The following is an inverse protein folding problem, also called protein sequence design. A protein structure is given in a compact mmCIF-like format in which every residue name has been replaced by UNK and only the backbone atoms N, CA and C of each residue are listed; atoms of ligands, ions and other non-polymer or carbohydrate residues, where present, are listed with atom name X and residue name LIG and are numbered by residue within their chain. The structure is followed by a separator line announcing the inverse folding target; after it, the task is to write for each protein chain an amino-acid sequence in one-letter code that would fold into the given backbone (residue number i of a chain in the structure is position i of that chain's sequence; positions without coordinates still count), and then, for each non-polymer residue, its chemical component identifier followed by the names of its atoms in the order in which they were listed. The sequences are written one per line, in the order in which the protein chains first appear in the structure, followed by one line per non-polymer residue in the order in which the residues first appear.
data_IF_362111845040
#
_entry.id   IF_362111845040
#
_cell.length_a   1.000
_cell.length_b   1.000
_cell.length_c   1.000
_cell.angle_alpha   90.00
_cell.angle_beta   90.00
_cell.angle_gamma   90.00
#
_symmetry.space_group_name_H-M   'P 1'
#
loop_
_entity.id
_entity.type
_entity.pdbx_description
1 polymer ?
#
# COMPACT_ATOMS: atom_id res chain seq x y z
N UNK A 1 34.83 5.76 36.14
CA UNK A 1 34.42 7.29 36.77
C UNK A 1 33.27 6.95 37.54
N UNK A 2 32.77 6.79 38.84
CA UNK A 2 31.85 7.04 39.28
C UNK A 2 31.64 8.16 40.31
N UNK A 3 30.63 8.77 40.32
CA UNK A 3 30.31 9.93 41.12
C UNK A 3 28.85 9.60 41.61
N UNK A 4 29.09 9.28 43.50
CA UNK A 4 28.20 9.34 44.04
C UNK A 4 28.23 10.93 44.85
N UNK A 5 26.87 11.58 44.89
CA UNK A 5 26.71 12.53 46.04
C UNK A 5 26.32 12.57 47.34
N UNK A 6 26.92 12.64 48.11
CA UNK A 6 26.13 12.68 49.28
C UNK A 6 26.67 13.94 49.88
N UNK A 7 25.18 14.63 50.53
CA UNK A 7 25.22 16.20 51.07
C UNK A 7 24.67 15.49 52.58
N UNK A 8 25.65 15.91 53.76
CA UNK A 8 25.24 16.32 55.34
C UNK A 8 25.68 17.37 55.62
N UNK A 9 25.68 18.72 56.50
CA UNK A 9 25.65 19.36 57.09
C UNK A 9 24.92 20.22 57.92
N UNK A 10 25.25 19.96 58.96
CA UNK A 10 24.54 20.66 60.43
C UNK A 10 24.83 22.02 60.50
N UNK A 11 24.22 22.79 61.36
CA UNK A 11 24.49 23.45 62.65
C UNK A 11 23.33 24.94 62.26
N UNK A 12 23.13 25.96 63.47
CA UNK A 12 22.47 25.55 64.89
C UNK A 12 22.02 27.07 65.38
N UNK A 13 21.53 26.93 66.97
CA UNK A 13 21.28 27.88 67.06
C UNK A 13 20.23 28.61 67.58
N UNK A 14 18.99 28.87 68.21
CA UNK A 14 19.41 28.92 69.88
C UNK A 14 17.66 29.71 70.43
N UNK A 15 17.63 29.60 71.36
CA UNK A 15 16.74 29.94 72.84
C UNK A 15 15.24 30.41 72.78
N UNK A 16 14.36 30.64 73.95
CA UNK A 16 14.23 30.52 75.29
C UNK A 16 13.20 30.16 76.17
N UNK A 17 13.21 29.57 77.35
CA UNK A 17 12.10 29.85 78.49
C UNK A 17 10.90 29.48 78.49
N UNK A 18 10.78 27.80 79.72
CA UNK A 18 10.09 28.32 80.87
C UNK A 18 8.34 27.86 80.95
N UNK A 19 8.35 26.75 81.72
CA UNK A 19 7.19 26.54 82.31
C UNK A 19 6.33 25.14 82.40
N UNK A 20 6.98 25.24 84.04
CA UNK A 20 5.69 23.85 84.72
C UNK A 20 5.41 23.02 84.70
N UNK A 21 6.41 22.06 85.97
CA UNK A 21 5.48 20.35 86.49
C UNK A 21 4.31 20.54 86.53
N UNK A 22 3.24 19.70 87.53
CA UNK A 22 3.32 18.44 87.57
C UNK A 22 2.76 16.81 86.98
N UNK A 23 2.78 15.95 86.84
CA UNK A 23 2.47 14.47 87.50
C UNK A 23 2.66 13.65 86.70
N UNK A 24 3.29 12.47 87.58
CA UNK A 24 3.57 11.19 86.88
C UNK A 24 1.79 10.72 86.65
N UNK A 25 1.94 9.84 85.36
CA UNK A 25 0.57 9.38 84.83
C UNK A 25 1.57 8.39 84.29
N UNK A 26 0.99 6.93 84.22
CA UNK A 26 1.89 5.87 84.06
C UNK A 26 1.00 5.66 82.46
N UNK A 27 1.70 5.85 81.49
CA UNK A 27 0.55 5.97 80.21
C UNK A 27 0.91 3.86 80.09
N UNK A 28 0.18 3.26 79.71
CA UNK A 28 0.00 1.97 79.49
C UNK A 28 1.18 1.69 78.05
N UNK A 29 2.15 0.40 78.72
CA UNK A 29 2.86 0.23 77.00
C UNK A 29 1.89 0.06 76.31
N UNK A 30 1.66 0.55 74.86
CA UNK A 30 1.35 0.31 73.60
C UNK A 30 2.08 -0.67 73.49
N UNK A 31 2.14 -1.73 73.48
CA UNK A 31 2.87 -2.86 72.46
C UNK A 31 3.50 -2.22 70.83
N UNK A 32 4.98 -2.32 70.62
CA UNK A 32 5.25 -1.68 69.51
C UNK A 32 4.47 -2.03 68.60
N UNK A 33 3.53 -1.20 67.52
CA UNK A 33 2.89 -1.64 66.42
C UNK A 33 4.18 -2.31 65.83
N UNK A 34 3.91 -3.15 64.92
CA UNK A 34 4.58 -4.48 64.33
C UNK A 34 4.70 -3.53 63.16
N UNK A 35 5.44 -2.11 62.36
CA UNK A 35 5.42 -1.77 61.66
C UNK A 35 6.14 -2.85 60.88
N UNK A 36 5.65 -3.82 60.17
CA UNK A 36 6.37 -4.79 59.24
C UNK A 36 6.36 -3.98 58.21
N UNK A 37 7.73 -3.91 58.27
CA UNK A 37 8.25 -3.23 56.87
C UNK A 37 7.62 -3.77 55.90
N UNK A 38 6.80 -2.58 55.01
CA UNK A 38 6.03 -3.00 53.86
C UNK A 38 6.67 -3.33 52.46
N UNK A 39 8.22 -3.21 52.40
CA UNK A 39 8.97 -3.78 51.60
C UNK A 39 9.57 -5.24 52.03
N UNK A 40 9.19 -5.86 53.28
CA UNK A 40 9.11 -7.50 53.76
C UNK A 40 8.66 -7.88 52.92
N UNK A 41 7.02 -7.41 52.89
CA UNK A 41 6.25 -8.56 52.40
C UNK A 41 5.96 -8.26 50.97
N UNK A 42 6.52 -7.55 50.32
CA UNK A 42 7.05 -7.46 49.03
C UNK A 42 8.30 -8.52 48.58
N UNK A 43 9.37 -8.86 49.59
CA UNK A 43 10.20 -9.70 49.20
C UNK A 43 10.04 -10.36 49.63
N UNK A 44 9.25 -11.25 50.32
CA UNK A 44 9.06 -12.19 50.57
C UNK A 44 7.46 -12.92 50.31
N UNK A 45 7.50 -12.38 48.70
CA UNK A 45 5.83 -13.04 48.02
C UNK A 45 6.56 -13.88 47.02
N UNK A 46 5.72 -15.05 46.66
CA UNK A 46 5.84 -16.32 46.33
C UNK A 46 4.51 -16.27 45.22
N UNK A 47 3.63 -15.75 44.64
CA UNK A 47 2.59 -15.90 44.07
C UNK A 47 3.35 -14.72 42.73
N UNK A 48 3.43 -15.60 41.62
CA UNK A 48 3.75 -15.11 40.77
C UNK A 48 2.90 -13.63 39.79
N UNK A 49 3.21 -13.29 38.74
CA UNK A 49 2.58 -12.02 38.29
C UNK A 49 1.70 -12.86 36.75
N UNK A 50 0.68 -12.30 36.78
CA UNK A 50 -0.10 -12.70 35.70
C UNK A 50 0.08 -11.93 35.08
N UNK A 51 0.64 -12.15 33.42
CA UNK A 51 0.43 -11.51 31.44
C UNK A 51 -0.15 -12.38 31.17
N UNK A 52 -0.79 -11.24 30.13
CA UNK A 52 -1.99 -11.33 29.37
C UNK A 52 -2.06 -10.36 28.31
N UNK A 53 -2.56 -10.65 27.22
CA UNK A 53 -3.01 -9.70 26.43
C UNK A 53 -4.03 -9.39 26.53
N UNK A 54 -4.34 -7.68 26.60
CA UNK A 54 -5.74 -7.12 26.64
C UNK A 54 -6.71 -7.80 25.81
N UNK A 55 -6.00 -7.76 24.03
CA UNK A 55 -7.43 -8.45 23.61
C UNK A 55 -6.20 -9.19 22.39
N UNK A 56 -7.09 -10.31 22.12
CA UNK A 56 -6.45 -11.24 21.28
C UNK A 56 -5.80 -10.96 19.92
N UNK A 57 -6.00 -9.65 19.18
CA UNK A 57 -5.78 -9.05 17.83
C UNK A 57 -4.19 -8.58 18.48
N UNK A 58 -3.50 -8.20 19.34
CA UNK A 58 -2.37 -7.84 19.70
C UNK A 58 -1.40 -9.34 19.61
N UNK A 59 -2.00 -10.28 19.32
CA UNK A 59 -1.00 -11.52 19.54
C UNK A 59 -0.38 -11.71 18.01
N UNK A 60 -0.61 -11.50 16.78
CA UNK A 60 -0.50 -10.89 15.91
C UNK A 60 -0.39 -9.50 15.68
N UNK A 61 0.95 -9.54 14.94
CA UNK A 61 1.57 -7.81 13.82
C UNK A 61 2.03 -8.71 12.40
N UNK A 62 1.48 -7.53 11.70
CA UNK A 62 2.19 -7.54 10.64
C UNK A 62 2.55 -5.83 10.07
N UNK A 63 4.29 -6.36 9.88
CA UNK A 63 4.40 -4.99 9.51
C UNK A 63 5.73 -4.77 8.60
N UNK A 64 5.92 -3.61 7.76
CA UNK A 64 7.08 -3.94 6.78
C UNK A 64 8.67 -4.21 7.19
N UNK A 65 9.32 -4.41 6.49
CA UNK A 65 10.58 -4.74 6.71
C UNK A 65 11.17 -2.94 6.69
N UNK A 66 12.18 -3.20 7.77
CA UNK A 66 12.56 -1.47 8.46
C UNK A 66 11.39 -0.61 9.18
N UNK A 67 10.43 -1.08 9.61
CA UNK A 67 9.71 -0.37 10.11
C UNK A 67 10.25 -0.03 11.41
N UNK A 68 10.41 1.56 11.92
CA UNK A 68 10.95 1.94 13.37
C UNK A 68 10.46 1.99 14.17
N UNK A 69 9.25 2.27 14.33
CA UNK A 69 7.63 2.62 15.19
C UNK A 69 6.86 1.54 15.54
N UNK A 70 7.35 0.33 15.52
CA UNK A 70 6.45 -0.95 15.65
C UNK A 70 6.47 -1.08 17.58
N UNK A 71 5.79 -0.75 18.05
CA UNK A 71 5.64 -1.03 19.58
C UNK A 71 5.07 -2.86 19.82
N UNK A 72 6.10 -3.10 20.14
CA UNK A 72 6.60 -4.77 20.10
C UNK A 72 5.52 -4.82 21.82
N UNK A 73 5.38 -3.99 22.64
CA UNK A 73 4.37 -4.23 23.52
C UNK A 73 3.26 -4.05 23.92
N UNK A 74 2.70 -3.49 22.64
CA UNK A 74 1.27 -3.19 22.31
C UNK A 74 0.04 -4.21 22.93
N UNK A 75 -0.38 -3.56 23.67
CA UNK A 75 -1.48 -4.65 24.27
C UNK A 75 -1.32 -5.77 25.29
N UNK A 76 0.04 -5.33 25.41
CA UNK A 76 0.46 -6.65 26.85
C UNK A 76 -0.29 -5.80 28.36
N UNK A 77 -0.99 -6.35 29.51
CA UNK A 77 -0.76 -6.17 30.29
C UNK A 77 -0.56 -7.04 31.73
N UNK A 78 0.38 -6.75 32.70
CA UNK A 78 0.49 -7.03 34.10
C UNK A 78 0.59 -6.86 35.15
N UNK A 79 -0.19 -8.11 36.18
CA UNK A 79 -0.88 -7.43 37.32
C UNK A 79 -0.23 -8.51 38.57
N UNK A 80 0.26 -8.02 39.65
CA UNK A 80 0.93 -8.96 40.51
C UNK A 80 -0.23 -8.73 42.28
N UNK A 81 0.01 -9.33 42.75
CA UNK A 81 -1.15 -9.29 44.14
C UNK A 81 -0.87 -8.49 44.60
N UNK A 82 0.53 -8.21 45.01
CA UNK A 82 1.43 -7.54 45.88
C UNK A 82 1.35 -6.38 45.23
N UNK A 83 2.29 -5.91 44.15
CA UNK A 83 2.87 -4.57 43.10
C UNK A 83 1.76 -4.17 42.53
N UNK A 84 0.53 -4.83 41.94
CA UNK A 84 -0.68 -3.99 41.47
C UNK A 84 -0.10 -4.25 40.11
N UNK A 85 -0.21 -3.17 39.33
CA UNK A 85 0.23 -3.22 37.53
C UNK A 85 1.75 -2.93 37.52
N UNK A 86 2.33 -3.88 37.04
CA UNK A 86 3.80 -3.85 36.76
C UNK A 86 4.17 -4.45 35.53
N UNK A 87 3.06 -3.43 34.20
CA UNK A 87 3.28 -3.15 32.90
C UNK A 87 4.50 -3.05 32.59
N UNK A 88 5.05 -1.97 32.90
CA UNK A 88 6.18 -0.99 32.89
C UNK A 88 7.25 -2.04 32.79
N UNK A 89 7.30 -3.20 33.85
CA UNK A 89 8.65 -4.42 34.28
C UNK A 89 8.46 -5.48 32.66
N UNK A 90 7.51 -5.62 31.92
CA UNK A 90 7.37 -6.51 30.80
C UNK A 90 8.54 -6.55 30.09
N UNK A 91 9.12 -7.10 29.99
CA UNK A 91 10.69 -8.05 29.36
C UNK A 91 10.05 -9.05 28.15
N UNK A 92 10.73 -8.48 27.06
CA UNK A 92 10.42 -9.48 25.44
C UNK A 92 12.13 -10.02 25.17
N UNK A 93 11.90 -11.55 25.13
CA UNK A 93 12.87 -12.55 24.92
C UNK A 93 12.65 -12.31 23.14
N UNK A 94 13.18 -11.68 21.92
CA UNK A 94 13.00 -11.58 20.87
C UNK A 94 13.94 -13.00 19.79
N UNK A 95 14.45 -13.46 20.61
CA UNK A 95 14.96 -15.04 19.72
C UNK A 95 15.92 -14.29 18.66
N UNK A 96 15.58 -14.68 17.58
CA UNK A 96 15.97 -13.97 16.00
C UNK A 96 15.37 -13.54 15.34
N UNK A 97 14.51 -12.58 15.58
CA UNK A 97 13.82 -11.50 15.16
C UNK A 97 14.44 -10.05 14.84
N UNK A 98 14.53 -10.37 13.20
CA UNK A 98 15.00 -9.03 12.73
C UNK A 98 13.89 -8.42 11.51
N UNK A 99 13.60 -7.21 11.74
CA UNK A 99 12.95 -6.32 11.09
C UNK A 99 13.51 -6.12 9.86
N UNK A 100 14.77 -6.43 9.52
CA UNK A 100 15.35 -6.30 7.89
C UNK A 100 15.39 -7.10 7.24
N UNK A 101 14.66 -8.58 7.61
CA UNK A 101 14.68 -9.84 7.19
C UNK A 101 13.04 -10.01 6.80
N UNK A 102 12.43 -10.35 6.09
CA UNK A 102 10.84 -10.76 5.86
C UNK A 102 10.99 -12.14 6.26
N UNK A 103 10.28 -12.56 7.18
CA UNK A 103 9.81 -13.95 7.32
C UNK A 103 8.60 -13.93 8.72
N UNK A 104 7.70 -14.73 8.89
CA UNK A 104 7.09 -14.81 10.28
C UNK A 104 8.13 -15.14 11.83
N UNK A 105 8.30 -14.55 12.77
CA UNK A 105 8.87 -14.45 13.90
C UNK A 105 7.80 -14.70 14.66
N UNK A 106 8.33 -15.51 16.41
CA UNK A 106 7.48 -15.58 17.52
C UNK A 106 8.57 -14.68 18.30
N UNK A 107 8.01 -13.90 19.37
CA UNK A 107 8.90 -13.49 20.36
C UNK A 107 7.46 -14.10 22.14
N UNK A 108 8.64 -13.70 22.39
CA UNK A 108 8.23 -14.53 23.90
C UNK A 108 7.78 -13.22 24.94
N UNK A 109 7.03 -13.00 25.77
CA UNK A 109 7.30 -11.89 26.98
C UNK A 109 7.23 -12.49 28.07
N UNK A 110 7.86 -11.78 29.40
CA UNK A 110 7.37 -12.32 30.42
C UNK A 110 7.92 -11.13 31.56
N UNK A 111 7.49 -11.91 32.46
CA UNK A 111 7.86 -9.82 33.94
C UNK A 111 8.25 -10.40 34.98
N UNK A 112 9.18 -10.14 35.88
CA UNK A 112 9.41 -10.69 37.20
C UNK A 112 9.04 -9.36 38.26
N UNK A 113 8.38 -10.15 39.13
CA UNK A 113 8.04 -9.57 40.60
C UNK A 113 9.57 -9.08 40.94
N UNK A 114 9.23 -7.82 42.29
CA UNK A 114 10.16 -7.59 43.05
C UNK A 114 10.65 -8.88 44.22
N UNK A 115 9.67 -10.06 44.40
CA UNK A 115 10.38 -11.11 45.12
C UNK A 115 11.05 -12.18 43.85
N UNK A 116 10.98 -12.06 42.82
CA UNK A 116 11.66 -12.74 41.34
C UNK A 116 10.77 -13.72 41.04
N UNK A 117 9.76 -14.04 41.48
CA UNK A 117 8.49 -14.92 40.35
C UNK A 117 8.40 -14.77 39.48
N UNK A 118 8.45 -15.55 37.96
CA UNK A 118 8.36 -15.06 37.07
C UNK A 118 6.71 -15.70 36.57
N UNK A 119 6.56 -14.61 35.72
CA UNK A 119 4.81 -14.63 35.22
C UNK A 119 4.70 -16.03 34.49
N UNK A 120 3.23 -16.15 34.00
CA UNK A 120 3.47 -17.26 32.49
C UNK A 120 3.93 -16.60 31.24
N UNK A 121 4.49 -17.07 30.55
CA UNK A 121 4.67 -16.76 29.32
C UNK A 121 3.74 -16.29 28.41
N UNK A 122 3.88 -15.57 27.50
CA UNK A 122 2.92 -15.33 26.39
C UNK A 122 3.84 -14.91 25.14
N UNK A 123 3.36 -15.19 23.80
CA UNK A 123 3.84 -15.02 22.54
C UNK A 123 2.86 -13.92 21.82
N UNK A 124 3.63 -13.43 21.12
CA UNK A 124 3.31 -12.78 19.57
C UNK A 124 3.96 -12.82 18.56
N UNK A 125 3.25 -13.32 17.38
CA UNK A 125 3.68 -13.29 16.35
C UNK A 125 3.68 -12.24 15.33
N UNK A 126 5.02 -12.16 14.40
CA UNK A 126 5.22 -10.86 13.69
C UNK A 126 5.87 -11.34 12.60
N UNK A 127 4.88 -10.96 11.72
CA UNK A 127 5.16 -11.14 10.11
C UNK A 127 5.57 -9.85 9.50
N UNK A 128 7.22 -9.75 9.16
CA UNK A 128 8.01 -9.08 8.33
C UNK A 128 7.52 -9.14 6.94
N UNK A 129 7.03 -8.22 6.55
CA UNK A 129 6.50 -8.22 5.27
C UNK A 129 7.69 -7.35 4.26
N UNK A 130 8.39 -8.13 2.68
CA UNK A 130 9.64 -7.42 2.14
C UNK A 130 8.63 -5.96 1.81
N UNK A 131 9.42 -5.09 1.77
CA UNK A 131 9.15 -3.85 1.92
C UNK A 131 10.12 -3.01 0.21
N UNK A 132 9.49 -2.67 -0.63
CA UNK A 132 10.10 -1.52 -1.53
C UNK A 132 10.14 -0.28 -1.27
N UNK A 133 11.40 0.07 -1.71
CA UNK A 133 11.17 1.93 -1.46
C UNK A 133 10.87 2.69 -3.04
N UNK A 134 10.50 3.71 -3.02
CA UNK A 134 9.17 4.82 -4.17
C UNK A 134 10.83 4.39 -4.86
N UNK A 135 10.70 3.97 -6.37
CA UNK A 135 11.85 3.68 -7.45
C UNK A 135 12.10 5.44 -7.83
N UNK A 136 13.09 5.80 -7.32
CA UNK A 136 13.72 7.09 -7.82
C UNK A 136 14.02 7.10 -9.19
N UNK A 137 14.16 8.76 -9.59
CA UNK A 137 14.09 8.58 -11.17
C UNK A 137 15.68 8.49 -11.63
N UNK A 138 15.79 7.53 -12.25
CA UNK A 138 17.12 7.03 -13.08
C UNK A 138 17.30 7.65 -14.15
N UNK A 139 18.78 7.90 -14.33
CA UNK A 139 19.23 8.91 -15.39
C UNK A 139 18.49 8.37 -16.59
N UNK A 140 18.29 9.52 -17.69
CA UNK A 140 17.96 8.98 -19.19
C UNK A 140 19.28 8.61 -19.96
N UNK A 141 18.91 7.85 -20.39
CA UNK A 141 19.93 7.23 -21.53
C UNK A 141 19.95 7.13 -22.94
N UNK A 142 20.87 8.03 -23.34
CA UNK A 142 20.47 8.94 -25.05
C UNK A 142 21.65 7.81 -25.88
N UNK A 143 22.79 6.91 -25.62
CA UNK A 143 23.65 6.52 -26.33
C UNK A 143 23.15 4.92 -27.25
N UNK A 144 23.56 4.77 -28.04
CA UNK A 144 23.23 3.07 -28.47
C UNK A 144 22.98 1.99 -27.69
N UNK A 145 21.97 1.76 -27.79
CA UNK A 145 21.95 0.28 -26.44
C UNK A 145 22.21 -0.72 -27.20
N UNK A 146 23.20 -1.54 -26.36
CA UNK A 146 24.28 -2.90 -26.93
C UNK A 146 22.64 -4.37 -27.16
N UNK A 147 22.68 -4.64 -28.09
CA UNK A 147 22.07 -5.30 -28.07
C UNK A 147 20.26 -5.62 -28.85
N UNK A 148 19.69 -4.07 -28.74
CA UNK A 148 18.84 -3.36 -28.70
C UNK A 148 17.59 -4.54 -29.52
N UNK A 149 16.65 -4.96 -28.98
CA UNK A 149 15.69 -5.34 -29.92
C UNK A 149 15.03 -4.49 -31.01
N UNK A 150 14.29 -4.87 -32.28
CA UNK A 150 14.02 -4.09 -33.58
C UNK A 150 12.81 -3.88 -32.85
N UNK A 151 12.32 -2.77 -33.20
CA UNK A 151 10.64 -2.55 -32.71
C UNK A 151 9.95 -3.48 -33.20
N UNK A 152 8.59 -3.40 -32.48
CA UNK A 152 7.92 -4.45 -32.28
C UNK A 152 7.16 -4.58 -33.68
N UNK A 153 5.90 -5.70 -34.01
CA UNK A 153 5.08 -5.58 -35.22
C UNK A 153 3.89 -5.42 -34.71
N UNK A 154 2.92 -4.86 -35.66
CA UNK A 154 1.58 -3.83 -35.26
C UNK A 154 1.33 -5.67 -34.95
N UNK A 155 0.28 -5.76 -33.22
CA UNK A 155 -0.46 -6.15 -32.82
C UNK A 155 -1.75 -6.46 -33.28
N UNK A 156 -2.44 -7.52 -33.29
CA UNK A 156 -3.79 -7.85 -33.45
C UNK A 156 -4.75 -7.21 -32.37
N UNK A 157 -5.12 -6.61 -32.99
CA UNK A 157 -6.98 -5.77 -32.52
C UNK A 157 -7.53 -7.21 -31.50
N UNK A 158 -7.67 -7.17 -30.40
CA UNK A 158 -8.86 -7.52 -29.63
C UNK A 158 -10.08 -6.91 -29.38
N UNK A 159 -11.33 -7.66 -29.89
CA UNK A 159 -12.74 -6.75 -29.60
C UNK A 159 -13.01 -7.22 -28.32
N UNK A 160 -13.96 -6.06 -27.72
CA UNK A 160 -14.58 -6.09 -26.04
C UNK A 160 -14.32 -4.83 -25.83
N UNK A 161 -13.69 -4.19 -26.17
CA UNK A 161 -13.36 -2.68 -25.38
C UNK A 161 -12.82 -1.53 -26.28
N UNK A 162 -12.93 -0.15 -26.27
CA UNK A 162 -12.15 0.74 -26.67
C UNK A 162 -11.10 1.08 -26.37
N UNK A 163 -9.99 0.81 -26.79
CA UNK A 163 -8.42 0.88 -26.38
C UNK A 163 -7.80 1.65 -27.21
N UNK A 164 -6.64 2.54 -26.76
CA UNK A 164 -4.97 2.95 -27.24
C UNK A 164 -4.12 2.38 -26.50
N UNK A 165 -3.36 1.31 -27.24
CA UNK A 165 -2.42 0.06 -26.52
C UNK A 165 -1.13 0.59 -27.57
N UNK A 166 0.10 0.70 -26.05
CA UNK A 166 1.18 1.06 -27.19
C UNK A 166 2.28 0.32 -26.34
N UNK A 167 2.83 -0.39 -26.71
CA UNK A 167 3.66 -1.40 -26.24
C UNK A 167 4.73 -1.67 -27.06
N UNK A 168 5.78 -2.21 -26.28
CA UNK A 168 7.54 -2.18 -26.31
C UNK A 168 7.77 -3.22 -27.14
N UNK A 169 8.92 -2.96 -27.59
CA UNK A 169 9.71 -4.29 -28.24
C UNK A 169 9.84 -5.76 -27.49
N UNK A 170 10.26 -6.52 -27.20
CA UNK A 170 10.80 -7.31 -26.43
C UNK A 170 12.09 -7.17 -26.25
N UNK A 171 12.42 -6.87 -24.56
CA UNK A 171 13.99 -6.88 -24.69
C UNK A 171 13.88 -7.10 -23.27
N UNK A 172 15.51 -6.89 -22.57
CA UNK A 172 16.08 -6.85 -21.33
C UNK A 172 15.48 -5.95 -20.51
N UNK A 173 13.93 -5.42 -21.07
CA UNK A 173 13.45 -4.65 -20.17
C UNK A 173 13.14 -4.59 -18.39
N UNK A 174 13.27 -4.31 -17.46
CA UNK A 174 13.04 -4.04 -16.05
C UNK A 174 11.96 -3.24 -15.21
N UNK A 175 11.05 -2.60 -16.26
CA UNK A 175 9.70 -2.18 -15.71
C UNK A 175 9.85 -1.07 -16.96
N UNK A 176 8.46 -0.34 -16.66
CA UNK A 176 7.76 0.94 -17.76
C UNK A 176 7.74 2.06 -16.51
N UNK A 177 8.22 3.34 -16.62
CA UNK A 177 7.68 4.28 -15.99
C UNK A 177 7.00 5.57 -17.01
N UNK A 178 6.08 5.99 -16.26
CA UNK A 178 5.09 7.23 -17.11
C UNK A 178 4.85 8.22 -15.71
N UNK A 179 4.68 9.53 -16.27
CA UNK A 179 3.77 10.64 -15.67
C UNK A 179 2.86 11.05 -16.45
N UNK A 180 1.85 11.47 -15.66
CA UNK A 180 0.86 11.44 -16.79
C UNK A 180 -0.22 12.20 -15.89
N UNK A 181 -1.57 12.92 -16.62
CA UNK A 181 -2.77 13.82 -16.01
C UNK A 181 -3.97 13.07 -16.30
N UNK A 182 -4.66 12.36 -14.92
CA UNK A 182 -5.92 11.67 -15.36
C UNK A 182 -6.85 12.34 -16.39
N UNK A 183 -7.45 11.89 -17.38
CA UNK A 183 -8.59 12.59 -18.21
C UNK A 183 -10.06 12.90 -17.11
N UNK A 184 -10.93 13.97 -18.22
CA UNK A 184 -11.93 14.08 -17.89
C UNK A 184 -12.78 12.91 -18.69
N UNK A 185 -13.95 12.65 -18.39
CA UNK A 185 -14.48 11.56 -18.77
C UNK A 185 -16.06 11.57 -18.86
N UNK A 186 -17.11 11.44 -20.24
CA UNK A 186 -18.60 11.28 -20.40
C UNK A 186 -18.98 10.03 -20.14
N UNK A 187 -19.81 9.21 -19.41
CA UNK A 187 -20.00 8.14 -19.20
C UNK A 187 -21.58 7.72 -19.97
N UNK A 188 -22.20 7.23 -20.88
CA UNK A 188 -23.76 7.39 -21.35
C UNK A 188 -23.71 5.87 -21.27
N UNK A 189 -23.58 4.90 -20.98
CA UNK A 189 -23.75 3.69 -20.89
C UNK A 189 -24.27 2.83 -20.05
N UNK A 190 -25.33 3.01 -19.17
CA UNK A 190 -25.72 2.37 -17.87
C UNK A 190 -26.17 0.95 -18.00
N UNK A 191 -26.59 0.43 -16.87
CA UNK A 191 -27.52 -0.90 -16.10
C UNK A 191 -28.74 0.12 -15.58
N UNK A 192 -29.16 0.85 -16.55
CA UNK A 192 -30.50 1.66 -16.09
C UNK A 192 -30.72 3.23 -16.07
N UNK A 193 -31.98 3.78 -16.18
CA UNK A 193 -31.48 5.26 -16.09
C UNK A 193 -30.77 5.54 -15.60
N UNK A 194 -30.06 6.92 -15.60
CA UNK A 194 -28.90 7.46 -15.30
C UNK A 194 -28.91 9.22 -15.64
N UNK A 195 -28.54 9.81 -14.32
CA UNK A 195 -28.36 11.41 -14.91
C UNK A 195 -27.82 12.27 -15.48
N UNK A 196 -28.29 12.04 -17.36
CA UNK A 196 -27.09 12.39 -18.04
C UNK A 196 -26.89 14.07 -17.99
N UNK A 197 -26.78 14.54 -16.95
CA UNK A 197 -25.96 16.00 -16.39
C UNK A 197 -24.82 15.77 -15.84
N UNK A 198 -24.59 14.28 -15.04
CA UNK A 198 -23.45 13.78 -14.98
C UNK A 198 -22.60 13.72 -15.48
N UNK A 199 -21.31 13.92 -15.22
CA UNK A 199 -20.00 13.19 -16.18
C UNK A 199 -20.15 12.01 -15.80
N UNK A 200 -20.49 11.25 -14.47
CA UNK A 200 -20.57 10.06 -14.19
C UNK A 200 -21.63 9.90 -12.95
N UNK A 201 -22.77 8.37 -13.63
CA UNK A 201 -23.22 8.67 -12.31
C UNK A 201 -23.43 7.28 -11.27
N UNK A 202 -23.30 7.89 -10.21
CA UNK A 202 -22.39 7.17 -8.98
C UNK A 202 -23.28 6.10 -8.79
N UNK A 203 -24.72 6.40 -9.20
CA UNK A 203 -25.82 5.89 -8.18
C UNK A 203 -26.36 4.83 -9.43
N UNK A 204 -25.72 4.55 -10.51
CA UNK A 204 -25.95 3.86 -11.24
C UNK A 204 -24.70 2.78 -11.62
N UNK A 205 -24.71 1.44 -12.28
CA UNK A 205 -23.98 1.02 -12.51
C UNK A 205 -23.49 1.53 -14.20
N UNK A 206 -22.82 1.65 -14.40
CA UNK A 206 -22.15 2.29 -15.26
C UNK A 206 -21.40 0.94 -16.41
N UNK A 207 -21.99 0.75 -17.56
CA UNK A 207 -21.41 -0.65 -18.36
C UNK A 207 -19.83 -0.28 -19.13
N UNK A 208 -19.84 1.03 -19.60
CA UNK A 208 -18.48 1.55 -19.60
C UNK A 208 -17.77 2.03 -18.75
N UNK A 209 -16.11 1.69 -18.81
CA UNK A 209 -15.42 2.00 -17.40
C UNK A 209 -14.39 2.64 -18.28
N UNK A 210 -14.20 3.52 -17.67
CA UNK A 210 -12.44 4.30 -18.56
C UNK A 210 -11.24 3.34 -17.18
N UNK A 211 -10.33 2.70 -17.96
CA UNK A 211 -9.38 2.56 -17.22
C UNK A 211 -8.24 3.17 -18.07
N UNK A 212 -6.94 3.12 -17.17
CA UNK A 212 -5.44 3.68 -17.37
C UNK A 212 -4.49 2.66 -16.35
N UNK A 213 -3.82 1.68 -17.70
CA UNK A 213 -2.83 0.74 -17.10
C UNK A 213 -2.11 0.88 -17.61
N UNK A 214 -0.90 0.33 -17.62
CA UNK A 214 0.47 -0.44 -17.92
C UNK A 214 0.66 -2.32 -17.52
N UNK A 215 1.08 -2.55 -18.31
CA UNK A 215 1.41 -4.39 -18.67
C UNK A 215 2.71 -4.64 -18.71
N UNK A 216 2.80 -5.66 -18.62
CA UNK A 216 3.91 -6.19 -18.95
C UNK A 216 3.68 -7.39 -19.30
N UNK A 217 4.55 -8.34 -20.76
CA UNK A 217 4.80 -9.57 -21.12
C UNK A 217 5.84 -10.09 -21.04
N UNK A 218 5.81 -11.15 -20.18
CA UNK A 218 6.88 -12.56 -20.03
C UNK A 218 6.43 -13.52 -20.66
N UNK A 219 6.51 -14.41 -19.52
CA UNK A 219 5.63 -15.62 -20.01
C UNK A 219 3.84 -15.59 -19.87
N UNK A 220 3.62 -14.78 -19.20
CA UNK A 220 2.40 -14.62 -18.79
C UNK A 220 2.44 -12.72 -18.80
N UNK A 221 0.79 -12.36 -19.58
CA UNK A 221 0.57 -11.29 -18.90
C UNK A 221 -0.39 -10.68 -17.91
N UNK A 222 0.17 -9.48 -17.54
CA UNK A 222 -0.52 -8.59 -16.34
C UNK A 222 -1.03 -7.24 -16.91
N UNK A 223 -1.89 -6.76 -16.07
CA UNK A 223 -2.26 -5.27 -16.32
C UNK A 223 -2.32 -4.81 -14.98
N UNK A 224 -1.94 -3.52 -14.76
CA UNK A 224 -1.72 -3.02 -14.02
C UNK A 224 -1.45 -1.48 -13.71
N UNK A 225 -2.59 -0.65 -12.79
CA UNK A 225 -2.89 0.79 -13.25
C UNK A 225 -4.33 0.73 -12.27
N UNK A 226 -4.36 2.05 -12.76
CA UNK A 226 -5.88 2.38 -12.72
C UNK A 226 -6.86 2.33 -13.59
N UNK A 227 -8.09 2.29 -12.25
CA UNK A 227 -9.38 1.80 -13.21
C UNK A 227 -10.86 2.41 -12.29
N UNK A 228 -11.75 3.16 -13.20
CA UNK A 228 -12.79 3.94 -12.12
C UNK A 228 -13.60 2.31 -11.44
N UNK A 229 -13.79 2.88 -10.41
CA UNK A 229 -13.92 1.72 -9.24
C UNK A 229 -14.78 2.67 -8.49
N UNK A 230 -15.87 0.93 -8.01
CA UNK A 230 -16.84 1.92 -6.51
C UNK A 230 -16.03 2.82 -5.59
N UNK A 231 -16.66 3.44 -5.05
CA UNK A 231 -16.39 4.15 -4.07
C UNK A 231 -16.86 4.52 -2.76
N UNK A 232 -16.34 4.91 -1.55
CA UNK A 232 -17.48 5.15 -0.01
C UNK A 232 -17.89 6.75 -0.11
N UNK A 233 -19.21 6.88 0.14
CA UNK A 233 -19.61 8.26 -0.11
C UNK A 233 -19.38 8.82 1.14
N UNK A 234 -19.65 10.05 1.72
CA UNK A 234 -19.52 10.55 2.97
C UNK A 234 -20.44 10.33 3.83
N UNK A 235 -21.76 9.52 3.53
CA UNK A 235 -22.56 8.54 4.51
C UNK A 235 -22.08 7.09 4.74
N UNK A 236 -21.04 6.84 4.31
CA UNK A 236 -20.21 5.94 5.02
C UNK A 236 -20.93 4.69 3.26
N UNK A 237 -22.35 4.29 2.93
CA UNK A 237 -22.06 3.41 2.09
C UNK A 237 -21.37 3.78 0.87
N UNK A 238 -21.59 2.78 -0.37
CA UNK A 238 -20.70 2.76 -1.12
C UNK A 238 -21.20 2.70 -2.74
N UNK A 239 -20.87 3.51 -3.61
CA UNK A 239 -21.75 3.76 -4.54
C UNK A 239 -22.09 2.31 -5.48
N UNK A 240 -22.80 2.46 -6.39
CA UNK A 240 -23.54 1.38 -7.45
C UNK A 240 -22.12 0.91 -8.66
N UNK A 241 -22.35 2.74 -9.27
CA UNK A 241 -22.09 2.37 -10.20
C UNK A 241 -19.77 3.14 -10.24
N UNK A 242 -18.79 2.91 -10.48
CA UNK A 242 -18.05 3.57 -10.28
C UNK A 242 -17.71 5.20 -10.51
N UNK A 243 -16.97 5.44 -9.58
CA UNK A 243 -16.94 6.95 -9.26
C UNK A 243 -14.97 7.48 -9.01
N UNK A 244 -14.36 7.13 -8.96
CA UNK A 244 -12.82 7.11 -8.65
C UNK A 244 -12.29 6.21 -9.34
N UNK A 245 -10.76 6.95 -9.87
CA UNK A 245 -9.81 5.87 -10.54
C UNK A 245 -8.99 5.31 -8.90
N UNK A 246 -8.78 4.03 -9.34
CA UNK A 246 -8.29 2.94 -8.01
C UNK A 246 -7.27 2.23 -8.56
N UNK A 247 -6.54 1.71 -7.70
CA UNK A 247 -5.70 0.65 -8.20
C UNK A 247 -5.93 -0.59 -8.30
N UNK A 248 -5.29 -1.18 -9.09
CA UNK A 248 -5.62 -2.58 -9.54
C UNK A 248 -4.72 -3.16 -9.97
N UNK A 249 -4.17 -4.70 -9.46
CA UNK A 249 -3.63 -5.44 -10.34
C UNK A 249 -3.89 -6.53 -10.93
N UNK A 250 -4.32 -6.88 -12.03
CA UNK A 250 -4.50 -8.11 -12.37
C UNK A 250 -2.65 -8.90 -13.09
N UNK A 251 -2.74 -10.01 -12.86
CA UNK A 251 -1.55 -10.81 -13.41
C UNK A 251 -1.97 -12.29 -13.10
N UNK A 252 -1.05 -13.14 -14.46
CA UNK A 252 -1.42 -14.22 -14.69
C UNK A 252 -0.31 -14.91 -14.13
N UNK A 253 -0.84 -16.26 -12.88
CA UNK A 253 -0.19 -17.17 -12.86
C UNK A 253 0.12 -18.61 -12.13
N UNK A 254 1.20 -19.39 -12.32
CA UNK A 254 0.98 -20.69 -12.00
C UNK A 254 1.39 -20.92 -10.22
N UNK A 255 1.87 -20.29 -9.93
CA UNK A 255 3.23 -19.96 -8.41
C UNK A 255 3.00 -18.68 -7.57
N UNK A 256 3.23 -18.59 -6.70
CA UNK A 256 3.06 -17.78 -5.43
C UNK A 256 2.15 -16.89 -5.45
N UNK A 257 1.16 -17.30 -5.64
CA UNK A 257 -0.26 -16.26 -5.85
C UNK A 257 -1.03 -16.08 -4.10
N UNK A 258 -1.48 -15.06 -3.95
CA UNK A 258 -1.48 -14.74 -2.71
C UNK A 258 -3.07 -14.31 -2.80
N UNK A 259 -4.56 -15.20 -3.19
CA UNK A 259 -5.58 -15.14 -3.21
C UNK A 259 -6.08 -15.07 -1.19
N UNK A 260 -6.97 -14.43 -1.28
CA UNK A 260 -7.73 -13.69 0.26
C UNK A 260 -8.23 -12.75 -0.26
N UNK A 261 -9.36 -12.45 0.63
CA UNK A 261 -10.05 -11.16 1.14
C UNK A 261 -8.96 -10.14 2.00
N UNK A 262 -9.97 -8.66 2.56
CA UNK A 262 -9.20 -7.72 3.05
C UNK A 262 -9.38 -8.81 4.92
N UNK A 263 -7.78 -8.55 5.40
CA UNK A 263 -7.73 -8.76 6.72
C UNK A 263 -7.33 -7.83 7.17
N UNK A 264 -7.57 -6.49 8.03
CA UNK A 264 -7.65 -5.30 8.56
C UNK A 264 -6.93 -5.35 9.66
N UNK A 265 -7.31 -6.72 10.59
CA UNK A 265 -6.44 -7.08 12.35
C UNK A 265 -5.44 -7.44 12.13
N UNK A 266 -4.80 -8.09 10.72
CA UNK A 266 -3.45 -8.55 10.60
C UNK A 266 -3.00 -7.75 9.30
N UNK A 267 -3.35 -5.99 9.48
CA UNK A 267 -2.58 -5.41 8.03
C UNK A 267 -2.64 -5.82 6.80
N UNK A 268 -3.48 -6.34 6.23
CA UNK A 268 -3.92 -7.06 5.43
C UNK A 268 -5.38 -5.77 4.43
N UNK A 269 -4.76 -5.10 3.59
CA UNK A 269 -5.42 -4.03 3.11
C UNK A 269 -5.70 -4.39 1.69
N UNK A 270 -5.60 -5.19 1.20
CA UNK A 270 -5.86 -5.73 -0.33
C UNK A 270 -6.60 -6.92 0.06
N UNK A 271 -7.24 -7.20 -1.25
CA UNK A 271 -8.06 -8.27 -1.29
C UNK A 271 -7.55 -9.25 -3.14
N UNK A 272 -7.19 -10.17 -3.00
CA UNK A 272 -7.00 -10.76 -4.52
C UNK A 272 -8.01 -11.72 -4.81
N UNK A 273 -8.71 -11.87 -6.09
CA UNK A 273 -9.57 -12.85 -6.47
C UNK A 273 -8.94 -13.49 -7.36
N UNK A 274 -9.73 -14.44 -7.87
CA UNK A 274 -9.05 -15.58 -9.41
C UNK A 274 -10.29 -15.24 -9.80
N UNK A 275 -10.46 -15.15 -11.46
CA UNK A 275 -11.03 -15.18 -12.22
C UNK A 275 -11.01 -16.19 -13.63
N UNK A 276 -10.15 -16.76 -13.74
CA UNK A 276 -10.38 -18.02 -14.12
C UNK A 276 -10.80 -19.52 -13.30
N UNK A 277 -11.59 -20.23 -14.90
CA UNK A 277 -11.78 -20.95 -14.22
C UNK A 277 -11.24 -22.68 -14.41
N UNK A 278 -10.15 -22.41 -14.84
CA UNK A 278 -9.17 -23.39 -14.60
C UNK A 278 -8.14 -23.36 -13.18
N UNK A 279 -7.69 -24.21 -13.17
CA UNK A 279 -6.72 -24.57 -11.70
C UNK A 279 -4.98 -24.95 -12.21
N UNK A 280 -5.15 -24.74 -14.22
CA UNK A 280 -3.17 -24.68 -13.56
C UNK A 280 -2.37 -23.44 -14.08
N UNK A 281 -3.62 -22.39 -14.52
CA UNK A 281 -2.90 -21.01 -14.50
C UNK A 281 -4.03 -20.17 -14.35
N UNK A 282 -3.66 -19.34 -13.46
CA UNK A 282 -4.69 -18.31 -12.20
C UNK A 282 -4.74 -17.23 -13.04
N UNK A 283 -5.72 -16.44 -13.19
CA UNK A 283 -5.93 -14.96 -13.52
C UNK A 283 -6.59 -14.02 -12.48
N UNK A 284 -5.76 -13.42 -11.46
CA UNK A 284 -5.45 -13.05 -10.52
C UNK A 284 -5.56 -11.69 -10.53
N UNK A 285 -6.61 -10.91 -9.97
CA UNK A 285 -6.93 -10.11 -10.00
C UNK A 285 -7.13 -9.12 -8.12
N UNK A 286 -5.99 -8.06 -8.37
CA UNK A 286 -5.85 -7.86 -6.50
C UNK A 286 -6.52 -6.08 -6.96
N UNK A 287 -7.20 -5.83 -5.84
CA UNK A 287 -7.10 -4.43 -5.24
C UNK A 287 -7.21 -3.68 -3.85
N UNK A 288 -6.48 -2.53 -3.65
CA UNK A 288 -6.54 -2.05 -2.16
C UNK A 288 -7.66 -2.01 -1.56
N UNK A 289 -7.69 -1.67 -0.56
CA UNK A 289 -9.43 -1.60 0.07
C UNK A 289 -10.17 -0.26 0.02
N UNK A 290 -10.79 -0.81 -0.38
CA UNK A 290 -11.52 0.81 -0.76
C UNK A 290 -11.92 1.89 0.30
N UNK A 291 -11.49 1.28 1.80
CA UNK A 291 -12.20 2.28 3.01
C UNK A 291 -10.70 3.24 2.46
N UNK A 292 -9.56 3.65 1.94
CA UNK A 292 -8.14 4.04 1.88
C UNK A 292 -8.82 4.95 0.95
N UNK A 293 -9.40 6.24 1.34
CA UNK A 293 -9.94 7.28 0.18
C UNK A 293 -8.36 8.08 -0.18
N UNK A 294 -7.40 7.95 0.35
CA UNK A 294 -6.42 8.95 -0.04
C UNK A 294 -6.08 8.06 -1.82
N UNK A 295 -6.23 6.85 -1.83
CA UNK A 295 -5.77 6.33 -3.39
C UNK A 295 -7.12 6.46 -4.27
N UNK A 296 -7.90 7.21 -4.04
CA UNK A 296 -9.02 7.89 -5.23
C UNK A 296 -8.66 9.28 -5.98
N UNK A 297 -8.15 8.94 -7.06
CA UNK A 297 -7.33 9.24 -8.29
C UNK A 297 -8.43 9.68 -8.84
N UNK A 298 -8.69 10.93 -9.54
CA UNK A 298 -9.65 11.85 -9.54
C UNK A 298 -8.74 12.89 -10.97
N UNK A 299 -9.86 13.20 -12.13
CA UNK A 299 -9.36 13.94 -13.14
C UNK A 299 -8.59 15.23 -12.95
N UNK A 300 -7.54 15.51 -13.65
CA UNK A 300 -6.30 16.03 -13.14
C UNK A 300 -5.57 15.77 -12.09
N UNK A 301 -5.68 14.97 -10.99
CA UNK A 301 -4.53 14.90 -10.81
C UNK A 301 -3.16 14.25 -11.01
N UNK A 302 -1.65 14.76 -11.40
CA UNK A 302 -0.81 14.34 -12.24
C UNK A 302 -0.21 13.50 -11.43
N UNK A 303 0.27 12.51 -12.05
CA UNK A 303 0.75 10.94 -11.01
C UNK A 303 1.59 10.28 -12.05
N UNK A 304 2.76 9.95 -11.65
CA UNK A 304 3.85 8.95 -11.69
C UNK A 304 3.30 8.00 -12.11
N UNK A 305 3.26 6.53 -12.51
CA UNK A 305 3.35 5.58 -12.13
C UNK A 305 4.13 4.45 -12.84
N UNK A 306 4.54 3.32 -11.92
CA UNK A 306 5.78 2.80 -12.07
C UNK A 306 5.64 1.18 -12.11
N UNK A 307 5.75 0.55 -13.16
CA UNK A 307 5.71 -1.09 -13.13
C UNK A 307 7.18 -1.67 -13.16
N UNK A 308 6.94 -1.94 -12.39
CA UNK A 308 8.66 -2.77 -12.47
C UNK A 308 9.21 -3.55 -11.51
N UNK A 309 10.15 -4.31 -12.45
CA UNK A 309 10.75 -5.70 -11.18
C UNK A 309 11.07 -5.61 -10.26
N UNK A 310 11.28 -5.95 -8.72
CA UNK A 310 11.65 -5.39 -7.50
C UNK A 310 12.72 -6.77 -7.20
N UNK A 311 12.70 -7.82 -7.80
CA UNK A 311 13.15 -9.03 -7.90
C UNK A 311 12.93 -10.44 -8.87
N UNK A 312 13.79 -10.81 -9.33
CA UNK A 312 13.32 -12.01 -10.57
C UNK A 312 12.12 -12.85 -10.33
N UNK A 313 11.49 -12.63 -11.23
CA UNK A 313 10.01 -13.27 -11.22
C UNK A 313 8.66 -12.54 -10.77
N UNK A 314 8.87 -10.96 -10.25
CA UNK A 314 8.13 -10.79 -9.89
C UNK A 314 7.45 -9.27 -10.09
N UNK A 315 6.42 -8.43 -10.27
CA UNK A 315 6.53 -7.05 -10.59
C UNK A 315 5.76 -6.27 -9.31
N UNK A 316 5.68 -4.86 -9.02
CA UNK A 316 5.24 -3.93 -8.08
C UNK A 316 4.63 -2.79 -9.11
N UNK A 317 3.35 -2.53 -8.68
CA UNK A 317 2.99 -0.93 -8.88
C UNK A 317 3.42 -0.38 -8.17
N UNK A 318 4.36 1.35 -8.41
CA UNK A 318 3.94 1.99 -7.60
C UNK A 318 3.18 3.44 -8.37
N UNK A 319 2.66 4.02 -7.44
CA UNK A 319 1.93 4.98 -7.63
C UNK A 319 2.26 6.30 -7.18
N UNK A 320 3.44 7.36 -7.15
CA UNK A 320 3.38 9.02 -6.72
C UNK A 320 2.69 9.84 -7.40
N UNK A 321 2.18 10.50 -6.21
CA UNK A 321 1.21 11.84 -6.86
C UNK A 321 2.28 13.00 -6.85
N UNK A 322 2.41 13.38 -8.25
CA UNK A 322 3.36 14.69 -8.45
C UNK A 322 2.14 16.07 -8.19
N UNK A 323 1.06 16.09 -8.42
CA UNK A 323 0.48 16.98 -8.46
C UNK A 323 -1.56 16.93 -8.06
N UNK A 324 -1.82 17.44 -6.88
CA UNK A 324 -3.31 17.28 -6.72
C UNK A 324 -4.29 18.28 -7.51
N UNK A 325 -5.16 17.83 -8.15
CA UNK A 325 -5.89 18.41 -9.17
C UNK A 325 -6.39 19.49 -8.67
N UNK A 326 -6.51 20.67 -9.30
CA UNK A 326 -8.10 21.57 -9.40
C UNK A 326 -8.63 21.80 -10.05
N UNK A 327 -9.05 20.77 -10.83
CA UNK A 327 -10.26 20.86 -11.62
C UNK A 327 -11.57 21.21 -10.57
N UNK A 328 -12.57 21.91 -10.78
CA UNK A 328 -13.63 22.47 -10.21
C UNK A 328 -14.18 20.59 -9.61
N UNK A 329 -14.73 19.81 -11.04
CA UNK A 329 -15.00 18.43 -10.70
C UNK A 329 -14.79 18.13 -9.30
N UNK A 330 -13.04 17.54 -9.77
CA UNK A 330 -12.12 16.97 -8.84
C UNK A 330 -12.58 17.09 -7.39
N UNK A 331 -12.43 19.07 -7.20
CA UNK A 331 -12.60 19.45 -5.95
C UNK A 331 -13.61 19.67 -5.31
N UNK A 332 -14.91 19.30 -6.12
CA UNK A 332 -16.00 19.61 -5.49
C UNK A 332 -16.44 18.47 -4.89
N UNK A 333 -15.79 16.69 -5.95
CA UNK A 333 -16.32 15.72 -4.92
C UNK A 333 -15.60 15.00 -3.99
N UNK A 334 -14.27 15.69 -3.74
CA UNK A 334 -13.55 15.13 -3.10
C UNK A 334 -14.17 15.80 -1.49
N UNK A 335 -14.11 17.18 -1.57
CA UNK A 335 -14.62 18.00 -0.24
C UNK A 335 -16.40 17.43 -0.01
N UNK A 336 -17.16 17.27 -0.79
CA UNK A 336 -18.67 16.72 -0.95
C UNK A 336 -18.32 15.32 0.33
N UNK A 337 -17.35 14.41 -0.19
CA UNK A 337 -17.42 12.94 0.07
C UNK A 337 -16.52 13.34 1.52
N UNK A 338 -15.54 14.13 1.94
CA UNK A 338 -14.62 14.21 2.45
C UNK A 338 -13.83 13.49 2.84
N UNK A 339 -13.32 13.07 1.09
CA UNK A 339 -12.06 12.19 0.83
C UNK A 339 -11.06 13.08 1.20
N UNK A 340 -9.87 11.90 1.88
CA UNK A 340 -7.90 12.65 1.91
C UNK A 340 -7.74 12.89 0.72
N UNK A 341 -6.69 13.46 0.74
CA UNK A 341 -5.96 14.34 -0.20
C UNK A 341 -5.30 13.06 -0.84
N UNK A 342 -5.13 13.35 -2.24
CA UNK A 342 -4.39 11.91 -2.91
C UNK A 342 -2.78 11.58 -2.56
N UNK A 343 -2.64 10.41 -2.12
CA UNK A 343 -1.54 9.73 -2.04
C UNK A 343 -0.74 8.93 -2.51
N UNK A 344 0.81 8.68 -1.92
CA UNK A 344 1.22 7.74 -2.86
C UNK A 344 1.26 6.00 -2.81
N UNK A 345 0.54 5.30 -3.70
CA UNK A 345 0.57 4.27 -3.48
C UNK A 345 1.53 2.69 -3.64
N UNK A 346 1.32 2.01 -3.28
CA UNK A 346 2.33 0.72 -3.88
C UNK A 346 1.37 -0.32 -3.47
N UNK A 347 1.32 -1.20 -4.42
CA UNK A 347 1.06 -3.05 -4.38
C UNK A 347 1.75 -3.58 -3.70
N UNK A 348 1.17 -4.67 -3.09
CA UNK A 348 2.15 -5.95 -2.71
C UNK A 348 3.51 -6.15 -4.11
N UNK A 349 4.48 -6.76 -4.10
CA UNK A 349 5.04 -7.50 -4.97
C UNK A 349 3.98 -8.42 -5.38
N UNK A 350 3.93 -9.36 -6.96
CA UNK A 350 3.32 -9.94 -7.22
C UNK A 350 4.22 -10.87 -8.41
N UNK A 351 3.45 -12.22 -8.48
CA UNK A 351 3.86 -13.12 -9.17
C UNK A 351 3.78 -12.64 -10.78
N UNK A 352 4.93 -12.81 -11.40
CA UNK A 352 4.88 -12.78 -12.72
C UNK A 352 5.84 -12.76 -13.23
N UNK A 353 6.20 -14.36 -13.54
CA UNK A 353 7.04 -14.85 -14.14
C UNK A 353 8.19 -15.07 -15.50
N UNK A 354 9.50 -14.54 -15.05
CA UNK A 354 10.49 -14.25 -15.89
C UNK A 354 10.69 -12.63 -16.37
N UNK A 355 9.98 -11.78 -15.73
CA UNK A 355 10.14 -10.52 -15.32
C UNK A 355 11.38 -10.43 -14.69
N UNK A 356 12.01 -9.30 -14.21
CA UNK A 356 13.49 -9.67 -13.45
C UNK A 356 14.42 -10.03 -13.95
N UNK A 357 14.40 -11.19 -15.26
CA UNK A 357 15.46 -11.90 -15.77
C UNK A 357 16.47 -11.35 -16.63
N UNK A 358 17.64 -11.37 -16.29
CA UNK A 358 18.53 -10.84 -17.29
C UNK A 358 18.74 -11.20 -18.67
N UNK A 359 18.56 -12.60 -18.78
CA UNK A 359 18.54 -13.56 -19.52
C UNK A 359 17.05 -13.31 -20.71
N UNK A 360 15.96 -13.25 -20.23
CA UNK A 360 14.93 -13.08 -21.08
C UNK A 360 14.25 -11.88 -21.46
N UNK A 361 13.89 -11.78 -22.54
CA UNK A 361 13.31 -10.74 -23.34
C UNK A 361 11.84 -10.28 -23.07
N UNK A 362 11.53 -9.10 -22.29
CA UNK A 362 9.74 -9.20 -21.85
C UNK A 362 9.30 -7.90 -22.87
N UNK A 363 8.41 -7.94 -22.82
CA UNK A 363 7.47 -6.46 -23.43
C UNK A 363 6.64 -5.42 -22.30
N UNK A 364 6.71 -4.10 -22.36
CA UNK A 364 5.98 -3.45 -21.14
C UNK A 364 4.64 -2.62 -22.31
N UNK A 365 4.48 -2.35 -22.08
CA UNK A 365 2.33 -1.64 -22.67
C UNK A 365 2.27 -0.69 -21.63
N UNK A 366 1.79 0.59 -22.26
CA UNK A 366 0.41 1.54 -21.78
C UNK A 366 -0.92 1.26 -22.49
N UNK A 367 -1.94 1.48 -21.77
CA UNK A 367 -3.13 1.58 -22.38
C UNK A 367 -3.85 2.52 -21.69
N UNK A 368 -4.80 3.24 -22.62
CA UNK A 368 -6.47 4.21 -22.48
C UNK A 368 -7.00 3.77 -22.93
N UNK A 369 -8.17 2.81 -22.11
CA UNK A 369 -9.27 1.93 -22.48
C UNK A 369 -10.95 2.36 -21.75
N UNK A 370 -11.75 2.20 -22.88
CA UNK A 370 -13.10 2.16 -22.09
C UNK A 370 -13.57 0.71 -22.63
N UNK A 371 -13.46 0.11 -20.72
CA UNK A 371 -13.65 -1.68 -21.03
C UNK A 371 -15.57 -1.56 -20.86
N UNK A 372 -15.52 -2.78 -21.59
CA UNK A 372 -17.00 -2.90 -21.84
C UNK A 372 -17.22 -3.97 -20.81
N UNK A 373 -18.67 -3.46 -19.57
CA UNK A 373 -18.76 -4.94 -18.53
C UNK A 373 -19.46 -6.11 -19.42
N UNK A 374 -18.71 -7.09 -19.47
CA UNK A 374 -19.06 -8.89 -19.80
C UNK A 374 -19.07 -8.64 -21.20
N UNK A 375 -17.86 -7.96 -21.92
CA UNK A 375 -17.80 -7.95 -23.32
C UNK A 375 -16.25 -8.22 -23.55
N UNK A 376 -15.52 -9.27 -22.87
CA UNK A 376 -13.97 -9.68 -23.38
C UNK A 376 -14.41 -10.69 -24.42
N UNK A 377 -13.51 -10.17 -25.49
CA UNK A 377 -13.71 -11.21 -26.72
C UNK A 377 -14.79 -10.70 -27.76
N UNK A 378 -15.70 -10.21 -27.43
CA UNK A 378 -17.10 -10.03 -27.95
C UNK A 378 -16.69 -8.52 -28.84
N UNK A 379 -18.04 -8.42 -30.22
CA UNK A 379 -17.59 -7.66 -30.42
C UNK A 379 -18.66 -6.06 -29.62
N UNK A 380 -17.46 -5.00 -30.01
CA UNK A 380 -18.04 -3.64 -29.29
C UNK A 380 -19.05 -3.57 -29.37
N UNK A 381 -19.61 -3.19 -28.04
CA UNK A 381 -21.02 -2.53 -28.44
C UNK A 381 -21.15 -1.03 -28.54
N UNK A 382 -21.93 -0.08 -29.58
CA UNK A 382 -22.07 1.15 -29.86
C UNK A 382 -21.88 2.15 -28.78
N UNK A 383 -21.50 2.83 -27.93
CA UNK A 383 -21.20 3.88 -27.27
C UNK A 383 -21.26 5.39 -27.63
N UNK A 384 -21.77 6.30 -26.96
CA UNK A 384 -21.14 7.55 -26.55
C UNK A 384 -20.22 8.33 -25.79
N UNK A 385 -20.73 7.16 -24.72
CA UNK A 385 -19.08 7.16 -23.69
C UNK A 385 -17.81 7.85 -24.15
N UNK A 386 -16.93 8.83 -23.69
CA UNK A 386 -15.91 9.61 -23.84
C UNK A 386 -15.27 9.55 -23.09
N UNK A 387 -13.55 9.53 -23.35
CA UNK A 387 -12.62 9.96 -22.56
C UNK A 387 -11.77 11.21 -23.09
N UNK A 388 -11.85 12.01 -22.36
CA UNK A 388 -11.41 13.67 -22.69
C UNK A 388 -9.63 13.41 -22.89
N UNK A 389 -8.65 14.17 -23.55
CA UNK A 389 -7.61 14.17 -23.44
C UNK A 389 -6.96 13.69 -22.18
N UNK A 390 -6.35 12.78 -22.34
CA UNK A 390 -5.42 12.03 -21.34
C UNK A 390 -4.00 12.59 -22.04
N UNK A 391 -2.97 13.13 -21.20
CA UNK A 391 -1.99 13.42 -21.38
C UNK A 391 -0.78 12.65 -20.66
N UNK A 392 -0.54 11.63 -21.38
CA UNK A 392 1.26 10.78 -21.17
C UNK A 392 2.37 12.00 -21.62
N UNK A 393 2.94 12.62 -20.03
CA UNK A 393 3.72 13.91 -20.10
C UNK A 393 5.02 12.83 -20.87
N UNK A 394 5.68 11.73 -20.60
CA UNK A 394 6.63 10.79 -20.97
C UNK A 394 6.13 8.96 -20.45
N UNK A 395 6.77 8.42 -21.07
CA UNK A 395 7.23 7.08 -21.33
C UNK A 395 8.48 6.36 -21.79
N UNK A 396 8.53 5.92 -20.28
CA UNK A 396 10.01 5.47 -19.88
C UNK A 396 10.22 3.52 -19.49
N UNK A 397 11.22 3.34 -20.75
CA UNK A 397 11.27 1.86 -20.19
C UNK A 397 12.66 1.58 -19.42
N UNK A 398 12.39 0.79 -18.24
CA UNK A 398 13.85 0.52 -17.42
C UNK A 398 14.56 -0.76 -17.85
N UNK A 399 15.92 -0.31 -18.09
CA UNK A 399 17.05 -0.94 -18.61
C UNK A 399 18.18 -0.63 -17.72
N UNK A 400 18.71 -2.28 -17.82
CA UNK A 400 20.28 -2.05 -17.06
C UNK A 400 21.56 -2.04 -17.88
N UNK A 401 21.73 -1.04 -18.08
CA UNK A 401 22.96 -0.75 -19.52
C UNK A 401 24.72 -0.53 -18.28
N UNK A 402 25.35 -1.62 -18.90
CA UNK A 402 27.08 -1.47 -18.34
C UNK A 402 26.56 -1.47 -16.72
N UNK A 403 25.43 -2.41 -16.19
CA UNK A 403 25.32 -2.39 -14.60
C UNK A 403 24.91 -1.40 -13.88
N UNK A 404 24.02 -0.60 -14.62
CA UNK A 404 23.56 0.56 -14.47
C UNK A 404 22.04 0.80 -14.64
N UNK A 405 21.33 1.32 -14.16
CA UNK A 405 19.74 1.35 -14.36
C UNK A 405 19.71 2.15 -15.17
N UNK A 406 18.85 2.40 -16.16
CA UNK A 406 18.46 3.68 -16.34
C UNK A 406 17.01 3.80 -17.29
N UNK A 407 16.42 4.83 -17.31
CA UNK A 407 15.15 5.22 -18.15
C UNK A 407 15.75 5.47 -19.50
N UNK A 408 14.95 4.31 -20.45
CA UNK A 408 14.77 4.59 -21.88
C UNK A 408 13.72 5.07 -22.63
N UNK A 409 13.84 6.02 -23.55
CA UNK A 409 12.53 6.33 -24.03
C UNK A 409 11.69 6.05 -25.06
N UNK A 410 10.56 5.58 -24.42
CA UNK A 410 9.39 4.22 -25.02
C UNK A 410 9.30 5.21 -26.66
N UNK A 411 10.02 5.56 -27.40
CA UNK A 411 9.62 6.32 -28.62
C UNK A 411 9.20 5.46 -29.75
N UNK A 412 9.16 5.49 -31.42
CA UNK A 412 8.94 4.80 -32.25
C UNK A 412 9.66 3.93 -32.59
N UNK A 413 11.01 4.14 -32.63
CA UNK A 413 11.81 2.90 -32.39
C UNK A 413 12.05 2.12 -31.83
N UNK A 414 11.08 1.99 -30.58
CA UNK A 414 11.22 0.87 -29.46
C UNK A 414 9.81 0.53 -29.49
N UNK A 415 8.93 0.88 -29.76
CA UNK A 415 7.32 0.90 -29.75
C UNK A 415 6.65 0.96 -31.06
N UNK A 416 4.90 0.53 -30.67
CA UNK A 416 4.38 0.54 -31.81
C UNK A 416 2.78 0.27 -30.86
N UNK A 417 1.66 0.71 -31.78
CA UNK A 417 0.45 0.82 -31.11
C UNK A 417 -0.29 0.42 -32.12
N UNK A 418 -1.43 0.09 -31.12
CA UNK A 418 -2.98 -0.82 -31.56
C UNK A 418 -4.36 0.01 -30.91
N UNK A 419 -4.88 0.58 -32.18
CA UNK A 419 -6.54 0.97 -31.57
C UNK A 419 -7.09 -0.40 -31.96
N UNK A 420 -8.40 -0.47 -30.43
CA UNK A 420 -9.51 -1.27 -31.03
C UNK A 420 -10.58 -0.53 -30.70
N UNK A 421 -11.81 -0.80 -31.80
CA UNK A 421 -12.14 -1.75 -32.61
C UNK A 421 -11.48 -0.83 -34.08
N UNK A 422 -10.87 0.46 -34.27
CA UNK A 422 -10.63 1.37 -35.11
C UNK A 422 -9.92 2.42 -34.62
N UNK A 423 -9.12 3.20 -35.88
CA UNK A 423 -7.90 3.86 -35.57
C UNK A 423 -9.10 5.10 -35.46
N UNK A 424 -10.72 4.92 -36.11
CA UNK A 424 -11.23 6.51 -36.14
C UNK A 424 -12.10 7.09 -34.83
N UNK A 425 -11.70 6.16 -33.90
CA UNK A 425 -12.55 6.49 -32.85
C UNK A 425 -11.21 6.90 -31.63
N UNK A 426 -10.45 7.66 -32.19
CA UNK A 426 -8.96 8.22 -31.51
C UNK A 426 -8.57 9.14 -31.95
N UNK A 427 -8.18 10.16 -31.29
CA UNK A 427 -7.32 11.09 -31.55
C UNK A 427 -6.08 11.12 -30.81
N UNK A 428 -4.67 11.30 -31.43
CA UNK A 428 -3.63 10.94 -30.59
C UNK A 428 -2.63 11.85 -31.11
N UNK A 429 -1.88 12.57 -30.40
CA UNK A 429 -0.86 13.62 -30.48
C UNK A 429 0.66 12.66 -31.51
N UNK A 430 0.34 11.48 -31.66
CA UNK A 430 1.55 10.73 -31.71
C UNK A 430 2.48 10.39 -30.27
N UNK A 431 3.47 9.63 -30.51
CA UNK A 431 4.73 9.30 -29.42
C UNK A 431 5.67 10.75 -29.84
N UNK A 432 6.12 11.25 -28.77
CA UNK A 432 7.06 12.46 -28.61
C UNK A 432 8.36 11.35 -28.80
N UNK A 433 9.40 11.95 -29.63
CA UNK A 433 10.70 10.82 -29.71
C UNK A 433 11.36 11.22 -28.39
N UNK A 434 11.23 12.09 -28.13
CA UNK A 434 12.26 12.82 -26.66
C UNK A 434 11.66 12.69 -25.62
N UNK A 435 10.56 12.43 -25.13
CA UNK A 435 9.88 11.80 -23.89
C UNK A 435 9.24 10.59 -23.60
N UNK A 436 8.73 10.00 -25.35
CA UNK A 436 7.72 9.28 -25.41
C UNK A 436 6.32 9.50 -24.53
N UNK A 437 6.68 10.43 -24.52
CA UNK A 437 4.57 11.35 -24.07
C UNK A 437 3.71 11.23 -24.72
N UNK A 438 2.87 11.34 -25.03
CA UNK A 438 1.21 10.98 -25.91
C UNK A 438 0.36 11.84 -25.43
N UNK A 439 -0.41 12.35 -26.24
CA UNK A 439 -2.13 13.17 -25.45
C UNK A 439 -3.06 12.20 -26.42
N UNK A 440 -3.93 11.41 -25.52
CA UNK A 440 -5.09 10.25 -26.26
C UNK A 440 -6.37 10.95 -26.04
N UNK A 441 -7.24 11.03 -27.02
CA UNK A 441 -8.77 10.86 -26.65
C UNK A 441 -9.11 9.52 -27.10
N UNK A 442 -10.28 9.01 -26.30
CA UNK A 442 -11.30 7.96 -26.74
C UNK A 442 -12.82 8.46 -27.39
N UNK A 443 -13.38 8.47 -28.20
CA UNK A 443 -14.55 9.07 -28.78
C UNK A 443 -15.19 8.01 -29.90
N UNK A 444 -15.34 6.78 -29.25
CA UNK A 444 -16.70 6.32 -30.10
C UNK A 444 -17.10 6.62 -31.03
N UNK A 445 -18.29 7.56 -30.77
CA UNK A 445 -19.38 8.36 -31.43
C UNK A 445 -19.21 9.51 -32.36
N UNK A 446 -17.90 10.22 -32.37
CA UNK A 446 -17.59 11.31 -33.34
C UNK A 446 -17.67 10.56 -34.53
N UNK A 447 -18.88 10.81 -35.74
CA UNK A 447 -18.90 10.90 -36.89
C UNK A 447 -18.99 12.21 -37.28
#
# INVERSE_FOLDING_TARGET
MKKIYLILSICLLSLSLIGCNPKENIDPVVPPIDETDPDKELLEDKIAPILQFTQSTYRTARINQYTTDFNIFEGLQALDNLEGDISSRIEADLGDYDVTVPGEYEVFFFVQDLAGNVSNFVSKKITVVEYYFLVEKYPIFTGIIPNESAKPDKQKVFAGAYYHKVYSSKDYWLGIEAEFTLPMFDINRYNGQHDDRLPIDPSVKNLDNPSIYMGGHAWNESDVGLSLSLTVLKNGSTTIGSYAFRPFWRYITNRDYDIGGYDRANGRYYAVSNASGNNQTKNLFGNWDYLFTEYYYLPGDRLRMILYSPKPGYLQLQIQVIEKSTLPYSVQIREENGWKDPADFKSPAFSSPEHGSLTTKVEFKRVNAIDQSGNEGKPNIPTTSQVFDMVWHNTYLLRKIDGQMYRVVMNETRANFTNGPADSHFTTSGIDPVTGGETVRIHPNFN
#
